data_IF_937798210121
#
_entry.id   IF_937798210121
#
_cell.length_a   1.000
_cell.length_b   1.000
_cell.length_c   1.000
_cell.angle_alpha   90.00
_cell.angle_beta   90.00
_cell.angle_gamma   90.00
#
_symmetry.space_group_name_H-M   'P 1'
#
loop_
_entity.id
_entity.type
_entity.pdbx_description
1 polymer ?
#
# COMPACT_ATOMS: atom_id res chain seq x y z
N UNK A 1 9.40 24.25 28.49
CA UNK A 1 10.27 23.02 28.75
C UNK A 1 8.99 22.30 28.63
N UNK A 2 7.55 22.59 29.07
CA UNK A 2 6.35 21.69 28.34
C UNK A 2 6.47 22.21 26.49
N UNK A 3 7.00 22.88 25.42
CA UNK A 3 7.12 23.13 24.60
C UNK A 3 8.11 21.99 24.44
N UNK A 4 9.16 22.28 24.52
CA UNK A 4 10.35 20.83 24.29
C UNK A 4 9.97 19.77 23.88
N UNK A 5 9.35 19.19 25.23
CA UNK A 5 8.68 17.88 25.12
C UNK A 5 7.36 17.74 24.32
N UNK A 6 6.87 18.23 23.66
CA UNK A 6 5.84 18.82 23.21
C UNK A 6 6.57 18.48 21.09
N UNK A 7 7.62 19.53 21.33
CA UNK A 7 8.51 19.03 19.96
C UNK A 7 9.45 17.45 19.95
N UNK A 8 9.72 17.57 21.02
CA UNK A 8 10.31 16.07 20.97
C UNK A 8 9.72 14.81 20.35
N UNK A 9 8.17 14.98 20.91
CA UNK A 9 6.96 13.76 20.91
C UNK A 9 6.74 14.20 19.35
N UNK A 10 6.70 15.26 18.75
CA UNK A 10 6.49 15.39 17.23
C UNK A 10 7.71 14.63 16.45
N UNK A 11 8.68 15.27 17.00
CA UNK A 11 9.54 14.55 15.76
C UNK A 11 9.87 13.18 16.13
N UNK A 12 9.73 12.35 17.21
CA UNK A 12 9.43 11.30 17.56
C UNK A 12 8.75 10.63 16.14
N UNK A 13 7.66 10.97 16.32
CA UNK A 13 6.17 10.26 15.39
C UNK A 13 5.94 10.83 14.06
N UNK A 14 7.43 12.15 13.72
CA UNK A 14 7.93 12.21 12.62
C UNK A 14 8.85 11.07 11.88
N UNK A 15 9.48 10.55 12.71
CA UNK A 15 10.82 9.54 12.65
C UNK A 15 10.60 8.32 12.71
N UNK A 16 9.08 8.10 13.17
CA UNK A 16 8.37 6.78 13.29
C UNK A 16 7.96 6.70 12.04
N UNK A 17 7.15 7.61 11.95
CA UNK A 17 5.77 6.98 10.37
C UNK A 17 7.07 7.12 9.19
N UNK A 18 8.21 7.64 8.72
CA UNK A 18 8.98 7.68 8.18
C UNK A 18 9.37 5.88 7.73
N UNK A 19 9.93 5.68 9.38
CA UNK A 19 10.59 4.45 9.09
C UNK A 19 9.63 3.38 8.93
N UNK A 20 8.60 3.55 9.28
CA UNK A 20 7.11 2.58 9.29
C UNK A 20 7.26 2.46 7.89
N UNK A 21 6.75 4.11 7.52
CA UNK A 21 6.14 3.23 5.90
C UNK A 21 7.40 2.73 5.13
N UNK A 22 8.41 3.29 4.99
CA UNK A 22 10.02 2.76 4.29
C UNK A 22 10.09 0.82 4.53
N UNK A 23 9.96 0.68 5.66
CA UNK A 23 9.71 -0.73 6.28
C UNK A 23 8.60 -1.57 5.78
N UNK A 24 7.57 -1.44 5.88
CA UNK A 24 5.99 -1.69 5.60
C UNK A 24 5.75 -1.71 3.73
N UNK A 25 6.21 -0.35 3.16
CA UNK A 25 6.23 -0.39 1.45
C UNK A 25 7.34 -1.50 1.03
N UNK A 26 8.51 -1.69 1.49
CA UNK A 26 9.37 -2.84 1.17
C UNK A 26 8.81 -4.40 1.43
N UNK A 27 7.47 -4.41 1.88
CA UNK A 27 6.89 -5.90 2.56
C UNK A 27 5.67 -6.10 1.41
N UNK A 28 5.76 -4.57 0.44
CA UNK A 28 4.51 -4.60 -0.30
C UNK A 28 3.22 -3.82 0.30
N UNK A 29 2.77 -3.33 1.57
CA UNK A 29 1.86 -2.69 1.97
C UNK A 29 1.97 -1.74 0.81
N UNK A 30 0.35 -0.90 0.81
CA UNK A 30 0.01 -0.22 0.20
C UNK A 30 -0.35 1.15 1.18
N UNK A 31 -0.49 2.49 0.39
CA UNK A 31 -0.64 3.73 1.12
C UNK A 31 -1.94 3.52 2.49
N UNK A 32 -2.94 3.28 1.54
CA UNK A 32 -3.87 3.13 2.10
C UNK A 32 -4.29 2.73 3.53
N UNK A 33 -3.28 1.24 3.24
CA UNK A 33 -3.40 0.43 4.33
C UNK A 33 -2.20 0.95 5.87
N UNK A 34 -0.99 1.51 5.01
CA UNK A 34 -0.01 1.79 5.91
C UNK A 34 -0.38 3.81 6.44
N UNK A 35 -1.61 4.40 6.22
CA UNK A 35 -2.28 5.44 6.70
C UNK A 35 -3.13 4.68 7.69
N UNK A 36 -4.17 3.86 7.85
CA UNK A 36 -4.48 3.18 8.93
C UNK A 36 -3.94 2.56 9.46
N UNK A 37 -2.85 1.87 9.55
CA UNK A 37 -1.69 1.79 10.47
C UNK A 37 -1.43 2.48 11.43
N UNK A 38 -1.07 3.88 10.78
CA UNK A 38 -0.63 4.63 11.60
C UNK A 38 -1.55 6.25 12.04
N UNK A 39 -2.53 5.82 11.78
CA UNK A 39 -4.17 6.32 12.13
C UNK A 39 -3.70 5.91 13.68
N UNK A 40 -4.30 4.46 13.44
CA UNK A 40 -4.51 3.89 14.53
C UNK A 40 -3.39 3.84 15.55
N UNK A 41 -2.35 4.20 15.68
CA UNK A 41 -1.23 4.15 16.16
C UNK A 41 -1.41 6.01 16.64
N UNK A 42 -1.98 6.88 16.56
CA UNK A 42 -2.47 8.62 16.90
C UNK A 42 -1.33 9.19 16.29
N UNK A 43 -0.37 8.81 15.09
CA UNK A 43 0.20 9.83 14.60
C UNK A 43 -0.53 10.95 13.41
N UNK A 44 -0.26 12.02 13.46
CA UNK A 44 -1.12 12.87 13.16
C UNK A 44 -1.02 13.02 11.72
N UNK A 45 -2.42 13.26 10.71
CA UNK A 45 -2.48 12.99 9.39
C UNK A 45 -1.31 13.90 8.58
N UNK A 46 -1.11 15.08 9.14
CA UNK A 46 0.57 15.94 8.40
C UNK A 46 1.33 14.83 8.43
N UNK A 47 1.70 14.08 9.85
CA UNK A 47 2.97 13.46 9.80
C UNK A 47 2.94 12.41 8.76
N UNK A 48 1.63 11.59 8.89
CA UNK A 48 1.23 10.31 7.76
C UNK A 48 1.05 11.02 6.38
N UNK A 49 1.01 11.94 6.14
CA UNK A 49 1.28 12.10 4.48
C UNK A 49 2.28 12.52 3.99
N UNK A 50 2.91 13.31 4.81
CA UNK A 50 4.53 14.20 4.55
C UNK A 50 5.31 12.43 4.59
N UNK A 51 5.20 11.36 5.49
CA UNK A 51 6.17 10.30 5.19
C UNK A 51 5.37 9.29 3.65
N UNK A 52 4.36 9.50 3.57
CA UNK A 52 4.20 8.62 2.22
C UNK A 52 4.28 9.48 0.94
N UNK A 53 4.34 10.79 0.74
CA UNK A 53 4.92 11.57 -0.06
C UNK A 53 6.31 10.89 -0.39
N UNK A 54 7.36 10.40 0.23
CA UNK A 54 8.23 10.25 0.09
C UNK A 54 8.37 8.37 -0.78
N UNK A 55 7.65 7.89 -1.24
CA UNK A 55 7.45 6.23 -1.63
C UNK A 55 6.57 6.50 -2.83
N UNK A 56 5.70 7.65 -3.47
CA UNK A 56 5.67 8.00 -4.47
C UNK A 56 4.50 7.29 -5.45
N UNK A 57 3.50 7.96 -6.11
CA UNK A 57 2.64 6.98 -6.46
C UNK A 57 3.35 5.96 -7.67
N UNK A 58 4.49 6.17 -8.47
CA UNK A 58 5.28 4.76 -8.85
C UNK A 58 5.88 4.09 -9.05
N UNK A 59 5.91 4.12 -6.87
CA UNK A 59 6.40 3.12 -6.40
C UNK A 59 5.18 2.21 -6.74
N UNK A 60 4.29 2.46 -5.67
CA UNK A 60 3.01 2.30 -5.41
C UNK A 60 2.50 0.77 -6.24
N UNK A 61 2.37 1.52 -8.30
CA UNK A 61 2.50 0.65 -8.78
C UNK A 61 3.50 -0.61 -8.88
N UNK A 62 5.12 -0.25 -8.74
CA UNK A 62 6.25 -1.31 -8.96
C UNK A 62 5.56 -2.07 -8.16
N UNK A 63 5.39 -1.60 -6.80
CA UNK A 63 5.33 -2.47 -5.63
C UNK A 63 3.84 -3.47 -5.41
N UNK A 64 2.76 -2.98 -6.08
CA UNK A 64 1.68 -3.92 -6.45
C UNK A 64 1.83 -4.76 -7.48
N UNK A 65 2.90 -4.46 -8.53
CA UNK A 65 3.39 -5.78 -9.62
C UNK A 65 4.04 -6.85 -9.10
N UNK A 66 5.18 -6.26 -7.85
CA UNK A 66 5.93 -7.83 -7.42
C UNK A 66 4.48 -8.00 -6.62
N UNK A 67 3.80 -7.77 -5.75
CA UNK A 67 3.33 -8.20 -5.09
C UNK A 67 2.01 -9.05 -5.75
N UNK A 68 2.14 -9.08 -7.05
CA UNK A 68 0.91 -9.46 -7.83
C UNK A 68 1.35 -10.67 -8.48
N UNK A 69 2.71 -10.62 -8.83
CA UNK A 69 4.06 -11.37 -9.56
C UNK A 69 3.96 -12.97 -8.07
N UNK A 70 3.90 -12.30 -7.07
CA UNK A 70 4.17 -13.32 -5.80
C UNK A 70 2.91 -14.17 -5.79
N UNK A 71 2.32 -13.65 -5.70
CA UNK A 71 0.60 -13.78 -5.17
C UNK A 71 -0.01 -14.80 -6.52
N UNK A 72 0.26 -14.57 -7.52
CA UNK A 72 -0.51 -14.95 -8.91
C UNK A 72 -0.27 -16.84 -9.37
N UNK A 73 0.91 -17.11 -8.79
CA UNK A 73 1.00 -18.88 -9.21
C UNK A 73 -0.21 -19.79 -8.09
N UNK A 74 -0.22 -18.93 -7.39
CA UNK A 74 -0.97 -19.67 -5.99
C UNK A 74 -2.52 -19.36 -6.60
N UNK A 75 -3.07 -18.53 -7.19
CA UNK A 75 -4.33 -18.04 -7.41
C UNK A 75 -4.96 -18.91 -9.35
N UNK A 76 -3.62 -19.08 -9.81
CA UNK A 76 -4.09 -19.50 -11.21
C UNK A 76 -4.46 -20.86 -11.42
N UNK A 77 -4.67 -21.63 -10.24
CA UNK A 77 -5.25 -23.08 -10.31
C UNK A 77 -7.35 -22.47 -10.61
N UNK A 78 -7.85 -21.40 -10.27
CA UNK A 78 -8.94 -21.49 -10.37
C UNK A 78 -9.13 -20.59 -11.80
N UNK A 79 -10.50 -20.75 -12.71
CA UNK A 79 -10.79 -19.68 -13.73
C UNK A 79 -10.17 -18.10 -13.77
N UNK A 80 -10.38 -17.58 -14.71
CA UNK A 80 -9.68 -16.30 -14.94
C UNK A 80 -10.39 -15.25 -14.23
N UNK A 81 -11.70 -15.82 -14.35
CA UNK A 81 -12.71 -14.10 -13.36
C UNK A 81 -12.50 -14.64 -12.41
N UNK A 82 -12.39 -15.53 -11.54
CA UNK A 82 -11.82 -15.72 -9.91
C UNK A 82 -10.76 -15.37 -9.61
N UNK A 83 -9.40 -15.75 -10.42
CA UNK A 83 -7.79 -15.21 -10.13
C UNK A 83 -8.27 -13.81 -10.24
N UNK A 84 -9.12 -13.39 -11.03
CA UNK A 84 -9.06 -11.81 -11.32
C UNK A 84 -9.27 -11.39 -10.30
N UNK A 85 -10.56 -11.61 -9.21
CA UNK A 85 -11.10 -11.16 -8.33
C UNK A 85 -10.74 -11.58 -6.95
N UNK A 86 -9.68 -12.59 -6.73
CA UNK A 86 -8.73 -12.62 -5.78
C UNK A 86 -7.90 -11.95 -5.96
N UNK A 87 -7.22 -11.54 -7.01
CA UNK A 87 -5.76 -10.86 -6.45
C UNK A 87 -5.78 -9.47 -6.74
N UNK A 88 -7.55 -9.23 -7.04
CA UNK A 88 -7.82 -7.62 -6.62
C UNK A 88 -7.92 -7.55 -5.54
N UNK A 89 -8.45 -8.57 -4.92
CA UNK A 89 -9.08 -8.42 -3.40
C UNK A 89 -7.91 -8.07 -2.65
N UNK A 90 -6.44 -9.39 -2.99
CA UNK A 90 -5.51 -9.34 -1.93
C UNK A 90 -4.73 -8.01 -2.11
N UNK A 91 -4.99 -7.21 -3.17
CA UNK A 91 -4.21 -6.40 -3.60
C UNK A 91 -4.53 -4.76 -2.98
N UNK A 92 -6.05 -4.92 -2.80
CA UNK A 92 -6.85 -4.20 -2.11
C UNK A 92 -6.08 -4.20 -0.66
N UNK A 93 -6.79 -5.49 0.20
CA UNK A 93 -6.33 -5.67 1.49
C UNK A 93 -5.18 -5.02 1.84
N UNK A 94 -4.00 -5.07 1.01
CA UNK A 94 -2.86 -4.76 0.98
C UNK A 94 -2.64 -3.26 0.64
N UNK A 95 -3.31 -2.56 0.68
CA UNK A 95 -4.45 -1.17 0.70
C UNK A 95 -3.23 -0.73 -0.54
N UNK A 96 -3.50 -0.92 -1.64
CA UNK A 96 -3.12 -0.16 -2.74
C UNK A 96 -4.37 0.71 -3.37
N UNK A 97 -4.04 1.90 -3.91
CA UNK A 97 -5.60 2.18 -4.65
C UNK A 97 -6.10 1.36 -5.49
N UNK A 98 -7.81 2.14 -5.70
CA UNK A 98 -8.54 0.96 -6.90
C UNK A 98 -8.23 1.11 -8.02
N UNK A 99 -7.24 2.24 -8.40
CA UNK A 99 -6.37 2.13 -9.97
C UNK A 99 -5.59 1.66 -10.22
N UNK A 100 -4.70 1.42 -9.36
CA UNK A 100 -3.09 0.43 -9.15
C UNK A 100 -4.12 -0.76 -8.91
N UNK A 101 -4.53 -1.18 -8.50
CA UNK A 101 -5.27 -2.51 -8.69
C UNK A 101 -5.78 -2.73 -10.05
N UNK A 102 -6.77 -1.94 -10.30
CA UNK A 102 -7.35 -2.18 -11.69
C UNK A 102 -6.33 -2.47 -13.13
N UNK A 103 -5.01 -1.83 -13.09
CA UNK A 103 -4.19 -1.29 -13.52
C UNK A 103 -3.77 -3.11 -13.31
N UNK A 104 -2.79 -3.04 -12.62
CA UNK A 104 -2.40 -4.52 -12.35
C UNK A 104 -2.69 -5.66 -13.04
N UNK A 105 -3.87 -5.68 -11.88
CA UNK A 105 -4.81 -6.72 -12.11
C UNK A 105 -5.15 -7.08 -14.08
N UNK A 106 -5.21 -6.01 -14.47
CA UNK A 106 -5.22 -6.14 -16.26
C UNK A 106 -4.14 -6.79 -16.86
N UNK A 107 -2.82 -6.10 -16.21
CA UNK A 107 -1.60 -6.37 -16.98
C UNK A 107 -1.33 -7.63 -16.80
N UNK A 108 -1.92 -8.44 -15.32
CA UNK A 108 -1.50 -9.69 -15.40
C UNK A 108 -2.15 -10.65 -15.82
N UNK A 109 -3.77 -10.58 -16.23
CA UNK A 109 -4.64 -11.27 -16.25
C UNK A 109 -5.45 -10.89 -18.13
N UNK A 110 -4.93 -9.33 -18.91
CA UNK A 110 -5.33 -8.60 -19.90
C UNK A 110 -6.28 -8.52 -18.95
N UNK A 111 -7.14 -7.56 -20.12
CA UNK A 111 -8.62 -6.87 -20.46
C UNK A 111 -9.59 -7.71 -20.60
N UNK A 112 -10.80 -7.69 -19.23
CA UNK A 112 -11.65 -8.65 -19.50
C UNK A 112 -12.52 -8.58 -20.65
N UNK A 113 -12.68 -10.12 -21.01
CA UNK A 113 -13.25 -10.16 -22.42
C UNK A 113 -14.69 -9.75 -22.58
N UNK A 114 -14.89 -8.71 -23.08
CA UNK A 114 -16.38 -8.33 -23.67
C UNK A 114 -17.03 -9.07 -25.20
N UNK A 115 -17.95 -9.72 -24.51
CA UNK A 115 -18.35 -10.59 -25.50
C UNK A 115 -19.87 -9.93 -26.27
#
# INVERSE_FOLDING_TARGET
MVADLTARAYLDDEAFARHWVAARASRGYGPARLRAELRARGIDTALIEAALTGVGDDGDLERARAVARRRLPALQRDDRARTAARLRDHLLRRGYPASVVARVVRECLGAPVED
#
